data_IF_648890141020
#
_entry.id   IF_648890141020
#
_cell.length_a   1.000
_cell.length_b   1.000
_cell.length_c   1.000
_cell.angle_alpha   90.00
_cell.angle_beta   90.00
_cell.angle_gamma   90.00
#
_symmetry.space_group_name_H-M   'P 1'
#
loop_
_entity.id
_entity.type
_entity.pdbx_description
1 polymer ?
2 water ?
#
# COMPACT_ATOMS: atom_id res chain seq x y z
N UNK A 24 -8.51 -17.16 7.05
CA UNK A 24 -8.55 -16.25 5.87
C UNK A 24 -7.32 -15.34 5.86
N UNK A 25 -6.38 -15.62 6.77
CA UNK A 25 -5.15 -14.84 6.86
C UNK A 25 -4.34 -15.10 5.60
N UNK A 26 -3.24 -14.36 5.41
CA UNK A 26 -2.42 -14.59 4.22
C UNK A 26 -1.98 -16.03 4.08
N UNK A 27 -1.37 -16.61 5.12
CA UNK A 27 -0.95 -18.01 5.01
C UNK A 27 -2.04 -18.95 4.49
N UNK A 28 -3.26 -18.77 4.99
CA UNK A 28 -4.38 -19.61 4.56
C UNK A 28 -4.81 -19.26 3.14
N UNK A 29 -4.66 -18.00 2.78
CA UNK A 29 -5.02 -17.55 1.43
C UNK A 29 -4.08 -18.20 0.43
N UNK A 30 -2.78 -18.14 0.73
CA UNK A 30 -1.77 -18.72 -0.14
C UNK A 30 -1.91 -20.23 -0.24
N UNK A 31 -2.26 -20.88 0.88
CA UNK A 31 -2.42 -22.32 0.87
C UNK A 31 -3.52 -22.69 -0.09
N UNK A 32 -4.62 -21.94 -0.02
CA UNK A 32 -5.77 -22.16 -0.88
C UNK A 32 -5.40 -21.94 -2.35
N UNK A 33 -4.56 -20.94 -2.62
CA UNK A 33 -4.15 -20.67 -4.00
C UNK A 33 -3.26 -21.81 -4.50
N UNK A 34 -2.46 -22.35 -3.61
CA UNK A 34 -1.56 -23.45 -3.96
C UNK A 34 -2.40 -24.65 -4.41
N UNK A 35 -3.51 -24.86 -3.72
CA UNK A 35 -4.39 -25.97 -4.04
C UNK A 35 -5.31 -25.70 -5.23
N UNK A 36 -5.93 -24.53 -5.24
CA UNK A 36 -6.87 -24.16 -6.30
C UNK A 36 -6.25 -23.96 -7.68
N UNK A 37 -5.09 -23.32 -7.74
CA UNK A 37 -4.41 -23.06 -9.01
C UNK A 37 -2.90 -23.11 -8.81
N UNK A 38 -2.36 -24.32 -8.60
CA UNK A 38 -0.95 -24.66 -8.37
C UNK A 38 0.05 -24.16 -9.38
N UNK A 39 -0.31 -24.23 -10.67
CA UNK A 39 0.61 -23.86 -11.71
C UNK A 39 0.34 -22.59 -12.50
N UNK A 40 -0.49 -21.72 -11.93
CA UNK A 40 -0.81 -20.45 -12.56
C UNK A 40 0.22 -19.46 -12.07
N UNK A 41 0.69 -18.55 -12.94
CA UNK A 41 1.68 -17.57 -12.50
C UNK A 41 1.10 -16.79 -11.31
N UNK A 42 1.94 -16.46 -10.34
CA UNK A 42 1.50 -15.74 -9.16
C UNK A 42 2.22 -14.42 -9.00
N UNK A 43 3.54 -14.50 -8.84
CA UNK A 43 4.36 -13.31 -8.66
C UNK A 43 5.47 -13.27 -9.67
N UNK A 44 5.63 -12.10 -10.28
CA UNK A 44 6.68 -11.90 -11.25
C UNK A 44 7.41 -10.63 -10.85
N UNK A 45 8.71 -10.73 -10.61
CA UNK A 45 9.50 -9.56 -10.27
C UNK A 45 10.36 -9.27 -11.49
N UNK A 46 10.31 -8.03 -11.97
CA UNK A 46 11.10 -7.63 -13.13
C UNK A 46 12.41 -7.08 -12.60
N UNK A 47 13.49 -7.81 -12.84
CA UNK A 47 14.82 -7.42 -12.39
C UNK A 47 15.57 -6.73 -13.52
N UNK A 48 15.75 -5.42 -13.38
CA UNK A 48 16.45 -4.66 -14.40
C UNK A 48 17.89 -4.37 -14.01
N UNK A 49 18.33 -4.93 -12.89
CA UNK A 49 19.70 -4.68 -12.42
C UNK A 49 20.77 -5.23 -13.33
N UNK A 50 20.49 -6.38 -13.95
CA UNK A 50 21.47 -6.99 -14.84
C UNK A 50 21.12 -6.69 -16.30
N UNK A 51 19.89 -7.03 -16.69
CA UNK A 51 19.43 -6.78 -18.05
C UNK A 51 18.57 -5.53 -18.09
N UNK A 52 19.00 -4.57 -18.92
CA UNK A 52 18.28 -3.30 -19.08
C UNK A 52 16.83 -3.46 -19.53
N UNK A 53 16.56 -4.51 -20.31
CA UNK A 53 15.20 -4.77 -20.80
C UNK A 53 14.39 -5.46 -19.71
N UNK A 54 15.09 -5.97 -18.71
CA UNK A 54 14.42 -6.63 -17.60
C UNK A 54 14.17 -8.12 -17.71
N UNK A 55 14.59 -8.84 -16.68
CA UNK A 55 14.40 -10.29 -16.61
C UNK A 55 13.23 -10.57 -15.68
N UNK A 56 12.24 -11.30 -16.18
CA UNK A 56 11.07 -11.64 -15.39
C UNK A 56 11.32 -12.90 -14.56
N UNK A 57 11.38 -12.76 -13.24
CA UNK A 57 11.57 -13.90 -12.35
C UNK A 57 10.17 -14.26 -11.83
N UNK A 58 9.66 -15.41 -12.26
CA UNK A 58 8.30 -15.80 -11.89
C UNK A 58 8.15 -17.02 -10.99
N UNK A 59 7.08 -17.00 -10.20
CA UNK A 59 6.77 -18.09 -9.28
C UNK A 59 5.28 -18.35 -9.35
N UNK A 60 4.90 -19.61 -9.55
CA UNK A 60 3.50 -19.98 -9.60
C UNK A 60 3.02 -20.04 -8.15
N UNK A 61 1.71 -20.17 -7.96
CA UNK A 61 1.17 -20.24 -6.60
C UNK A 61 1.76 -21.37 -5.75
N UNK A 62 1.94 -22.55 -6.33
CA UNK A 62 2.48 -23.66 -5.54
C UNK A 62 3.96 -23.44 -5.23
N UNK A 63 4.68 -22.81 -6.16
CA UNK A 63 6.10 -22.55 -5.96
C UNK A 63 6.28 -21.48 -4.89
N UNK A 64 5.43 -20.46 -4.93
CA UNK A 64 5.49 -19.38 -3.96
C UNK A 64 5.18 -20.00 -2.61
N UNK A 65 4.13 -20.81 -2.57
CA UNK A 65 3.72 -21.46 -1.34
C UNK A 65 4.84 -22.33 -0.76
N UNK A 66 5.49 -23.11 -1.62
CA UNK A 66 6.58 -23.97 -1.16
C UNK A 66 7.71 -23.16 -0.55
N UNK A 67 8.11 -22.07 -1.19
CA UNK A 67 9.18 -21.23 -0.68
C UNK A 67 8.79 -20.65 0.68
N UNK A 68 7.50 -20.36 0.83
CA UNK A 68 6.98 -19.81 2.07
C UNK A 68 7.07 -20.84 3.19
N UNK A 69 6.71 -22.08 2.89
CA UNK A 69 6.78 -23.12 3.91
C UNK A 69 8.21 -23.28 4.40
N UNK A 70 9.17 -23.33 3.48
CA UNK A 70 10.56 -23.48 3.84
C UNK A 70 11.12 -22.33 4.68
N UNK A 71 10.67 -21.11 4.43
CA UNK A 71 11.17 -19.99 5.23
C UNK A 71 10.61 -20.14 6.65
N UNK A 72 9.31 -20.39 6.73
CA UNK A 72 8.66 -20.57 8.03
C UNK A 72 9.36 -21.68 8.82
N UNK A 73 9.71 -22.77 8.14
CA UNK A 73 10.38 -23.90 8.77
C UNK A 73 11.68 -23.45 9.42
N UNK A 74 12.42 -22.60 8.73
CA UNK A 74 13.67 -22.07 9.25
C UNK A 74 13.42 -21.20 10.48
N UNK A 75 12.44 -20.30 10.36
CA UNK A 75 12.10 -19.37 11.44
C UNK A 75 11.63 -20.08 12.71
N UNK A 76 10.97 -21.22 12.56
CA UNK A 76 10.47 -21.96 13.71
C UNK A 76 11.55 -22.44 14.69
N UNK A 77 12.82 -22.36 14.29
CA UNK A 77 13.91 -22.79 15.16
C UNK A 77 14.36 -21.65 16.09
N UNK A 78 13.96 -20.43 15.77
CA UNK A 78 14.32 -19.26 16.59
C UNK A 78 13.09 -18.76 17.35
N UNK A 79 13.28 -18.42 18.63
CA UNK A 79 12.20 -17.90 19.43
C UNK A 79 10.90 -18.70 19.45
N UNK A 80 9.79 -17.99 19.64
CA UNK A 80 8.48 -18.65 19.68
C UNK A 80 7.38 -17.84 18.99
N UNK A 81 6.17 -18.39 18.98
CA UNK A 81 5.03 -17.72 18.36
C UNK A 81 4.80 -16.33 18.94
N UNK A 82 4.61 -15.35 18.06
CA UNK A 82 4.39 -14.00 18.56
C UNK A 82 5.64 -13.15 18.57
N UNK A 83 6.81 -13.79 18.39
CA UNK A 83 8.05 -13.03 18.36
C UNK A 83 8.10 -12.29 17.02
N UNK A 84 8.84 -11.19 16.98
CA UNK A 84 8.97 -10.45 15.74
C UNK A 84 10.14 -10.94 14.92
N UNK A 85 9.99 -10.85 13.62
CA UNK A 85 11.03 -11.22 12.67
C UNK A 85 11.07 -10.09 11.65
N UNK A 86 12.13 -9.30 11.70
CA UNK A 86 12.33 -8.18 10.80
C UNK A 86 12.67 -8.65 9.39
N UNK A 87 12.23 -7.88 8.40
CA UNK A 87 12.51 -8.17 7.02
C UNK A 87 13.26 -6.93 6.55
N UNK A 88 14.53 -7.11 6.21
CA UNK A 88 15.36 -6.03 5.75
C UNK A 88 16.10 -6.55 4.53
N UNK A 89 15.40 -6.50 3.39
CA UNK A 89 15.95 -6.95 2.13
C UNK A 89 15.51 -5.98 1.04
N UNK A 90 16.16 -6.03 -0.14
CA UNK A 90 15.77 -5.12 -1.22
C UNK A 90 14.49 -5.61 -1.88
N UNK A 91 13.91 -4.76 -2.73
CA UNK A 91 12.68 -5.13 -3.43
C UNK A 91 12.97 -6.38 -4.25
N UNK A 92 12.14 -7.40 -4.13
CA UNK A 92 12.37 -8.61 -4.87
C UNK A 92 11.57 -9.78 -4.33
N UNK A 93 11.68 -10.95 -4.97
CA UNK A 93 10.95 -12.12 -4.54
C UNK A 93 11.42 -12.69 -3.21
N UNK A 94 12.62 -12.30 -2.77
CA UNK A 94 13.16 -12.77 -1.49
C UNK A 94 12.37 -12.07 -0.40
N UNK A 95 12.11 -10.77 -0.60
CA UNK A 95 11.37 -9.98 0.36
C UNK A 95 9.96 -10.59 0.52
N UNK A 96 9.31 -10.87 -0.61
CA UNK A 96 7.97 -11.45 -0.59
C UNK A 96 7.85 -12.75 0.21
N UNK A 97 8.67 -13.75 -0.13
CA UNK A 97 8.61 -15.02 0.60
C UNK A 97 9.05 -14.85 2.04
N UNK A 98 9.93 -13.87 2.28
CA UNK A 98 10.40 -13.63 3.63
C UNK A 98 9.23 -13.16 4.49
N UNK A 99 8.48 -12.21 3.95
CA UNK A 99 7.33 -11.65 4.66
C UNK A 99 6.30 -12.74 4.93
N UNK A 100 5.84 -13.39 3.86
CA UNK A 100 4.84 -14.45 3.97
C UNK A 100 5.38 -15.58 4.84
N UNK A 101 6.70 -15.76 4.83
CA UNK A 101 7.33 -16.80 5.63
C UNK A 101 7.15 -16.53 7.11
N UNK A 102 7.32 -15.27 7.48
CA UNK A 102 7.17 -14.84 8.87
C UNK A 102 5.74 -15.14 9.35
N UNK A 103 4.75 -14.74 8.57
CA UNK A 103 3.34 -14.97 8.94
C UNK A 103 3.02 -16.46 9.09
N UNK A 104 3.47 -17.26 8.13
CA UNK A 104 3.25 -18.69 8.13
C UNK A 104 3.82 -19.36 9.39
N UNK A 105 4.87 -18.77 9.95
CA UNK A 105 5.52 -19.31 11.14
C UNK A 105 4.94 -18.77 12.45
N UNK A 106 3.87 -18.00 12.36
CA UNK A 106 3.26 -17.43 13.55
C UNK A 106 4.09 -16.32 14.20
N UNK A 107 4.90 -15.64 13.40
CA UNK A 107 5.74 -14.55 13.87
C UNK A 107 5.15 -13.22 13.40
N UNK A 108 5.48 -12.15 14.10
CA UNK A 108 4.99 -10.82 13.75
C UNK A 108 6.05 -10.15 12.89
N UNK A 109 5.79 -10.09 11.59
CA UNK A 109 6.68 -9.49 10.63
C UNK A 109 6.89 -8.00 10.90
N UNK A 110 8.05 -7.49 10.52
CA UNK A 110 8.36 -6.08 10.69
C UNK A 110 9.00 -5.68 9.36
N UNK A 111 8.16 -5.39 8.35
CA UNK A 111 8.73 -5.00 7.06
C UNK A 111 9.53 -3.71 7.13
N UNK A 112 10.83 -3.83 6.90
CA UNK A 112 11.73 -2.68 6.90
C UNK A 112 12.50 -2.70 5.59
N UNK A 113 13.26 -1.64 5.34
CA UNK A 113 14.07 -1.59 4.13
C UNK A 113 15.49 -1.95 4.51
N UNK A 114 16.35 -2.10 3.52
CA UNK A 114 17.74 -2.39 3.83
C UNK A 114 18.20 -1.13 4.56
N UNK A 115 19.00 -1.27 5.62
CA UNK A 115 19.47 -0.10 6.36
C UNK A 115 20.11 0.97 5.48
N UNK A 116 19.70 2.22 5.72
CA UNK A 116 20.20 3.36 4.95
C UNK A 116 20.72 4.46 5.89
N UNK A 117 21.63 5.29 5.38
CA UNK A 117 22.21 6.35 6.18
C UNK A 117 23.63 6.05 6.60
N UNK A 118 24.09 4.84 6.32
CA UNK A 118 25.44 4.47 6.67
C UNK A 118 25.56 3.91 8.07
N UNK A 119 26.80 3.66 8.49
CA UNK A 119 27.08 3.10 9.81
C UNK A 119 26.73 4.05 10.94
N UNK A 120 26.83 5.36 10.69
CA UNK A 120 26.54 6.35 11.72
C UNK A 120 25.06 6.68 11.85
N UNK A 121 24.21 6.02 11.07
CA UNK A 121 22.77 6.28 11.13
C UNK A 121 22.05 5.23 11.97
N UNK A 122 21.29 5.69 12.97
CA UNK A 122 20.58 4.78 13.87
C UNK A 122 19.06 4.70 13.71
N UNK A 123 18.57 4.68 12.47
CA UNK A 123 17.13 4.56 12.26
C UNK A 123 16.70 3.10 12.29
N UNK A 124 17.63 2.21 11.95
CA UNK A 124 17.35 0.79 11.97
C UNK A 124 17.55 0.27 13.38
N UNK A 125 18.59 0.77 14.04
CA UNK A 125 18.92 0.38 15.40
C UNK A 125 17.73 0.70 16.29
N UNK A 126 17.13 1.84 16.05
CA UNK A 126 15.97 2.29 16.80
C UNK A 126 14.76 1.39 16.59
N UNK A 127 14.49 1.03 15.34
CA UNK A 127 13.35 0.16 15.04
C UNK A 127 13.57 -1.24 15.61
N UNK A 128 14.81 -1.70 15.60
CA UNK A 128 15.15 -3.01 16.11
C UNK A 128 15.00 -3.03 17.63
N UNK A 129 15.47 -1.96 18.26
CA UNK A 129 15.41 -1.82 19.70
C UNK A 129 13.96 -1.66 20.18
N UNK A 130 13.06 -1.25 19.28
CA UNK A 130 11.67 -1.08 19.66
C UNK A 130 10.86 -2.35 19.47
N UNK A 131 11.29 -3.21 18.55
CA UNK A 131 10.56 -4.43 18.26
C UNK A 131 11.20 -5.70 18.83
N UNK A 132 12.48 -5.59 19.21
CA UNK A 132 13.19 -6.74 19.78
C UNK A 132 12.90 -8.03 19.00
N UNK A 133 13.26 -8.06 17.71
CA UNK A 133 13.01 -9.25 16.88
C UNK A 133 13.91 -10.43 17.26
N UNK A 134 13.43 -11.64 16.98
CA UNK A 134 14.17 -12.86 17.27
C UNK A 134 15.07 -13.20 16.09
N UNK A 135 14.74 -12.64 14.93
CA UNK A 135 15.50 -12.90 13.73
C UNK A 135 15.29 -11.79 12.69
N UNK A 136 16.20 -11.74 11.74
CA UNK A 136 16.14 -10.77 10.66
C UNK A 136 16.34 -11.51 9.34
N UNK A 137 15.36 -11.41 8.46
CA UNK A 137 15.42 -12.03 7.14
C UNK A 137 15.98 -10.99 6.17
N UNK A 138 17.07 -11.34 5.51
CA UNK A 138 17.72 -10.44 4.56
C UNK A 138 18.23 -11.28 3.40
N UNK A 139 19.05 -10.68 2.53
CA UNK A 139 19.61 -11.42 1.41
C UNK A 139 21.12 -11.25 1.38
N UNK A 140 21.79 -12.09 0.58
CA UNK A 140 23.24 -12.04 0.47
C UNK A 140 23.72 -10.63 0.14
N UNK A 141 23.02 -9.98 -0.79
CA UNK A 141 23.37 -8.64 -1.23
C UNK A 141 23.20 -7.57 -0.16
N UNK A 142 22.39 -7.86 0.85
CA UNK A 142 22.16 -6.88 1.91
C UNK A 142 22.74 -7.29 3.25
N UNK A 143 23.03 -8.57 3.42
CA UNK A 143 23.54 -9.06 4.69
C UNK A 143 24.64 -8.22 5.34
N UNK A 144 25.54 -7.64 4.53
CA UNK A 144 26.60 -6.83 5.12
C UNK A 144 26.07 -5.56 5.80
N UNK A 145 25.17 -4.84 5.12
CA UNK A 145 24.61 -3.62 5.69
C UNK A 145 23.76 -3.93 6.92
N UNK A 146 22.93 -4.96 6.82
CA UNK A 146 22.08 -5.36 7.91
C UNK A 146 22.87 -5.71 9.16
N UNK A 147 23.95 -6.47 9.01
CA UNK A 147 24.76 -6.85 10.17
C UNK A 147 25.42 -5.65 10.86
N UNK A 148 25.74 -4.62 10.08
CA UNK A 148 26.35 -3.42 10.63
C UNK A 148 25.41 -2.70 11.60
N UNK A 149 24.11 -3.01 11.50
CA UNK A 149 23.12 -2.36 12.35
C UNK A 149 22.50 -3.26 13.42
N UNK A 150 23.17 -4.36 13.72
CA UNK A 150 22.70 -5.26 14.77
C UNK A 150 23.77 -5.35 15.86
N UNK A 151 23.65 -4.48 16.86
CA UNK A 151 24.59 -4.44 17.97
C UNK A 151 24.37 -5.62 18.91
N UNK A 158 21.94 -11.84 20.23
CA UNK A 158 21.33 -10.95 19.23
C UNK A 158 20.38 -11.73 18.33
N UNK A 159 19.59 -11.03 17.51
CA UNK A 159 18.66 -11.73 16.61
C UNK A 159 19.41 -12.50 15.51
N UNK A 160 18.91 -13.68 15.18
CA UNK A 160 19.55 -14.48 14.15
C UNK A 160 19.43 -13.81 12.79
N UNK A 161 20.49 -13.89 12.00
CA UNK A 161 20.49 -13.30 10.67
C UNK A 161 20.35 -14.42 9.65
N UNK A 162 19.29 -14.34 8.85
CA UNK A 162 19.00 -15.35 7.85
C UNK A 162 19.04 -14.77 6.43
N UNK A 163 19.85 -15.40 5.59
CA UNK A 163 19.98 -14.98 4.21
C UNK A 163 19.06 -15.88 3.39
N UNK A 164 17.86 -15.37 3.13
CA UNK A 164 16.82 -16.09 2.41
C UNK A 164 17.28 -16.73 1.10
N UNK A 165 17.92 -15.95 0.24
CA UNK A 165 18.38 -16.44 -1.05
C UNK A 165 19.31 -17.65 -0.93
N UNK A 166 19.98 -17.78 0.21
CA UNK A 166 20.90 -18.90 0.43
C UNK A 166 20.24 -20.18 0.94
N UNK A 167 18.94 -20.14 1.18
CA UNK A 167 18.22 -21.31 1.65
C UNK A 167 17.68 -22.13 0.49
N UNK A 168 17.34 -23.39 0.78
CA UNK A 168 16.81 -24.27 -0.24
C UNK A 168 15.32 -24.01 -0.30
N UNK A 169 14.97 -22.79 -0.69
CA UNK A 169 13.59 -22.37 -0.79
C UNK A 169 12.70 -23.29 -1.62
N UNK A 170 13.29 -24.05 -2.53
CA UNK A 170 12.48 -24.93 -3.37
C UNK A 170 12.42 -26.40 -2.92
N UNK A 171 12.94 -26.68 -1.73
CA UNK A 171 12.91 -28.04 -1.21
C UNK A 171 11.44 -28.41 -0.98
N UNK A 172 10.99 -29.57 -1.49
CA UNK A 172 9.60 -30.00 -1.31
C UNK A 172 9.04 -29.85 0.10
N UNK A 176 3.29 -28.41 7.15
CA UNK A 176 2.49 -28.61 8.35
C UNK A 176 2.81 -27.57 9.43
N UNK A 177 1.88 -26.67 9.68
CA UNK A 177 2.11 -25.63 10.69
C UNK A 177 1.02 -25.47 11.74
N UNK A 178 1.44 -24.97 12.90
CA UNK A 178 0.58 -24.73 14.05
C UNK A 178 -0.68 -23.97 13.62
N UNK A 179 -0.50 -22.69 13.26
CA UNK A 179 -1.59 -21.85 12.80
C UNK A 179 -2.85 -22.02 13.65
N UNK A 180 -2.64 -22.26 14.95
CA UNK A 180 -3.73 -22.47 15.90
C UNK A 180 -3.76 -21.32 16.92
N UNK A 181 -2.60 -21.02 17.47
CA UNK A 181 -2.47 -19.97 18.47
C UNK A 181 -1.65 -18.81 17.89
N UNK A 182 -1.69 -18.69 16.57
CA UNK A 182 -0.97 -17.62 15.89
C UNK A 182 -1.49 -16.27 16.36
N UNK A 183 -0.59 -15.28 16.44
CA UNK A 183 -0.96 -13.94 16.88
C UNK A 183 -2.00 -13.27 15.98
N UNK A 184 -2.79 -12.37 16.56
CA UNK A 184 -3.82 -11.66 15.83
C UNK A 184 -3.14 -10.58 14.99
N UNK A 185 -1.93 -10.22 15.40
CA UNK A 185 -1.14 -9.22 14.70
C UNK A 185 -0.36 -9.87 13.55
N UNK A 186 -0.47 -9.30 12.35
CA UNK A 186 0.23 -9.82 11.18
C UNK A 186 1.64 -9.22 11.06
N UNK A 187 1.72 -7.91 11.28
CA UNK A 187 3.01 -7.21 11.20
C UNK A 187 2.99 -5.82 11.85
N UNK A 188 4.17 -5.25 12.04
CA UNK A 188 4.30 -3.91 12.62
C UNK A 188 4.78 -3.00 11.49
N UNK A 189 4.12 -1.85 11.31
CA UNK A 189 4.51 -0.92 10.26
C UNK A 189 5.19 0.33 10.82
N UNK A 190 6.50 0.47 10.60
CA UNK A 190 7.23 1.64 11.06
C UNK A 190 7.37 2.66 9.92
N UNK A 191 7.83 3.86 10.24
CA UNK A 191 8.01 4.92 9.25
C UNK A 191 9.48 5.18 8.96
N UNK A 198 10.00 6.59 17.02
CA UNK A 198 9.96 5.33 16.27
C UNK A 198 8.78 4.52 16.77
N UNK A 199 7.69 4.54 16.01
CA UNK A 199 6.48 3.83 16.40
C UNK A 199 5.98 2.90 15.32
N UNK A 200 5.65 1.67 15.73
CA UNK A 200 5.18 0.70 14.77
C UNK A 200 3.69 0.47 14.85
N UNK A 201 2.96 0.87 13.81
CA UNK A 201 1.52 0.65 13.79
C UNK A 201 1.26 -0.85 13.83
N UNK A 202 0.39 -1.28 14.74
CA UNK A 202 0.05 -2.70 14.87
C UNK A 202 -1.04 -3.07 13.84
N UNK A 203 -0.66 -3.84 12.84
CA UNK A 203 -1.60 -4.24 11.79
C UNK A 203 -2.06 -5.68 11.99
N UNK A 204 -3.34 -5.85 12.27
CA UNK A 204 -3.91 -7.17 12.48
C UNK A 204 -4.27 -7.80 11.15
N UNK A 205 -4.58 -9.09 11.19
CA UNK A 205 -4.97 -9.83 10.00
C UNK A 205 -6.29 -9.22 9.50
N UNK A 206 -7.12 -8.80 10.44
CA UNK A 206 -8.41 -8.18 10.11
C UNK A 206 -8.16 -6.88 9.34
N UNK A 207 -7.28 -6.04 9.90
CA UNK A 207 -6.94 -4.76 9.30
C UNK A 207 -6.48 -4.95 7.86
N UNK A 208 -5.55 -5.89 7.69
CA UNK A 208 -5.00 -6.17 6.37
C UNK A 208 -6.12 -6.67 5.45
N UNK A 209 -6.93 -7.61 5.92
CA UNK A 209 -8.02 -8.15 5.12
C UNK A 209 -9.01 -7.08 4.67
N UNK A 210 -9.47 -6.24 5.60
CA UNK A 210 -10.41 -5.18 5.27
C UNK A 210 -9.80 -4.11 4.34
N UNK A 211 -8.52 -3.79 4.53
CA UNK A 211 -7.88 -2.79 3.65
C UNK A 211 -7.92 -3.36 2.24
N UNK A 212 -7.61 -4.66 2.15
CA UNK A 212 -7.61 -5.38 0.90
C UNK A 212 -8.96 -5.25 0.24
N UNK A 213 -10.00 -5.50 1.03
CA UNK A 213 -11.35 -5.43 0.51
C UNK A 213 -11.68 -4.07 -0.10
N UNK A 214 -11.37 -3.00 0.62
CA UNK A 214 -11.66 -1.66 0.13
C UNK A 214 -10.78 -1.28 -1.07
N UNK A 215 -9.50 -1.64 -1.02
CA UNK A 215 -8.59 -1.34 -2.13
C UNK A 215 -9.16 -1.91 -3.42
N UNK A 216 -9.53 -3.19 -3.37
CA UNK A 216 -10.07 -3.89 -4.53
C UNK A 216 -11.34 -3.23 -5.02
N UNK A 217 -12.10 -2.67 -4.08
CA UNK A 217 -13.33 -1.97 -4.42
C UNK A 217 -12.93 -0.72 -5.20
N UNK A 218 -11.76 -0.19 -4.88
CA UNK A 218 -11.24 0.99 -5.58
C UNK A 218 -10.87 0.66 -7.01
N UNK A 219 -10.21 -0.47 -7.23
CA UNK A 219 -9.82 -0.89 -8.57
C UNK A 219 -11.07 -1.23 -9.37
N UNK A 220 -11.94 -2.04 -8.77
CA UNK A 220 -13.16 -2.47 -9.45
C UNK A 220 -14.40 -2.19 -8.63
N UNK A 221 -14.89 -0.96 -8.75
CA UNK A 221 -16.07 -0.53 -8.02
C UNK A 221 -17.32 -1.16 -8.61
N UNK A 222 -17.25 -1.52 -9.88
CA UNK A 222 -18.41 -2.10 -10.57
C UNK A 222 -18.43 -3.62 -10.62
N UNK A 223 -17.59 -4.29 -9.83
CA UNK A 223 -17.56 -5.75 -9.84
C UNK A 223 -17.35 -6.38 -8.47
N UNK A 224 -17.69 -5.64 -7.42
CA UNK A 224 -17.55 -6.15 -6.06
C UNK A 224 -16.06 -6.30 -5.73
N UNK A 225 -15.20 -5.69 -6.55
CA UNK A 225 -13.77 -5.74 -6.31
C UNK A 225 -13.07 -6.93 -6.94
N UNK A 226 -13.74 -7.63 -7.85
CA UNK A 226 -13.17 -8.80 -8.49
C UNK A 226 -12.55 -8.47 -9.84
N UNK A 227 -11.28 -8.86 -10.04
CA UNK A 227 -10.52 -8.65 -11.28
C UNK A 227 -10.96 -9.59 -12.39
N UNK A 228 -11.22 -9.03 -13.58
CA UNK A 228 -11.65 -9.88 -14.68
C UNK A 228 -10.54 -10.84 -15.11
N UNK A 229 -10.86 -11.79 -15.98
CA UNK A 229 -9.87 -12.76 -16.46
C UNK A 229 -8.68 -12.09 -17.16
N UNK A 230 -7.54 -12.76 -17.07
CA UNK A 230 -6.29 -12.31 -17.67
C UNK A 230 -5.91 -10.85 -17.39
N UNK A 231 -5.97 -10.48 -16.12
CA UNK A 231 -5.60 -9.14 -15.71
C UNK A 231 -4.59 -9.38 -14.60
N UNK A 232 -3.74 -8.40 -14.32
CA UNK A 232 -2.76 -8.55 -13.26
C UNK A 232 -2.36 -7.19 -12.72
N UNK A 233 -1.97 -7.16 -11.46
CA UNK A 233 -1.53 -5.92 -10.82
C UNK A 233 -0.11 -5.59 -11.22
N UNK A 234 0.14 -4.31 -11.54
CA UNK A 234 1.48 -3.86 -11.86
C UNK A 234 1.84 -2.89 -10.73
N UNK A 235 3.03 -3.05 -10.13
CA UNK A 235 3.43 -2.14 -9.05
C UNK A 235 4.93 -2.06 -8.82
N UNK A 236 5.43 -0.84 -8.64
CA UNK A 236 6.85 -0.62 -8.35
C UNK A 236 7.03 0.07 -6.99
N UNK A 237 5.94 0.18 -6.24
CA UNK A 237 5.95 0.81 -4.90
C UNK A 237 6.77 0.00 -3.88
N UNK A 238 7.61 0.69 -3.09
CA UNK A 238 8.45 0.04 -2.08
C UNK A 238 7.63 -0.78 -1.08
N UNK A 239 8.08 -2.00 -0.86
CA UNK A 239 7.42 -2.91 0.07
C UNK A 239 7.46 -2.48 1.53
N UNK A 240 8.49 -1.76 1.93
CA UNK A 240 8.66 -1.37 3.33
C UNK A 240 7.72 -0.31 3.93
N UNK A 241 7.06 0.49 3.09
CA UNK A 241 6.13 1.50 3.60
C UNK A 241 5.21 2.02 2.50
N UNK A 242 4.35 2.96 2.85
CA UNK A 242 3.43 3.60 1.91
C UNK A 242 2.56 2.71 1.04
N UNK A 243 1.78 1.82 1.65
CA UNK A 243 0.87 0.97 0.88
C UNK A 243 1.56 0.01 -0.08
N UNK A 244 2.89 0.07 -0.15
CA UNK A 244 3.62 -0.81 -1.04
C UNK A 244 3.42 -2.29 -0.74
N UNK A 245 3.45 -2.59 0.56
CA UNK A 245 3.27 -3.96 1.04
C UNK A 245 1.86 -4.46 0.75
N UNK A 246 0.87 -3.67 1.15
CA UNK A 246 -0.53 -4.04 0.94
C UNK A 246 -0.92 -4.19 -0.51
N UNK A 247 -0.54 -3.21 -1.33
CA UNK A 247 -0.87 -3.23 -2.76
C UNK A 247 -0.14 -4.29 -3.58
N UNK A 248 1.15 -4.47 -3.33
CA UNK A 248 1.92 -5.41 -4.12
C UNK A 248 2.00 -6.86 -3.67
N UNK A 249 1.84 -7.12 -2.38
CA UNK A 249 1.93 -8.48 -1.86
C UNK A 249 0.66 -9.04 -1.27
N UNK A 250 0.10 -8.32 -0.30
CA UNK A 250 -1.11 -8.77 0.38
C UNK A 250 -2.32 -8.91 -0.54
N UNK A 251 -2.70 -7.80 -1.16
CA UNK A 251 -3.85 -7.75 -2.06
C UNK A 251 -3.85 -8.92 -3.05
N UNK A 252 -2.78 -9.08 -3.85
CA UNK A 252 -2.80 -10.21 -4.79
C UNK A 252 -2.98 -11.60 -4.15
N UNK A 253 -2.35 -11.82 -3.00
CA UNK A 253 -2.45 -13.10 -2.31
C UNK A 253 -3.89 -13.34 -1.88
N UNK A 254 -4.50 -12.34 -1.25
CA UNK A 254 -5.88 -12.45 -0.80
C UNK A 254 -6.88 -12.47 -1.95
N UNK A 255 -6.56 -11.79 -3.05
CA UNK A 255 -7.43 -11.77 -4.21
C UNK A 255 -7.21 -12.96 -5.11
N UNK A 256 -6.08 -13.64 -4.92
CA UNK A 256 -5.75 -14.79 -5.74
C UNK A 256 -5.43 -14.41 -7.18
N UNK A 257 -4.89 -13.21 -7.38
CA UNK A 257 -4.55 -12.75 -8.72
C UNK A 257 -3.05 -12.48 -8.85
N UNK A 258 -2.49 -12.71 -10.05
CA UNK A 258 -1.06 -12.47 -10.28
C UNK A 258 -0.66 -11.03 -10.15
N UNK A 259 0.63 -10.81 -9.90
CA UNK A 259 1.16 -9.46 -9.75
C UNK A 259 2.50 -9.35 -10.44
N UNK A 260 2.69 -8.24 -11.16
CA UNK A 260 3.93 -7.96 -11.87
C UNK A 260 4.60 -6.84 -11.11
N UNK A 261 5.68 -7.15 -10.42
CA UNK A 261 6.37 -6.16 -9.60
C UNK A 261 7.77 -5.77 -10.06
N UNK A 262 8.24 -4.64 -9.54
CA UNK A 262 9.58 -4.18 -9.84
C UNK A 262 9.97 -3.22 -8.71
N UNK A 263 11.14 -2.60 -8.79
CA UNK A 263 11.57 -1.71 -7.71
C UNK A 263 11.48 -0.23 -8.04
N UNK A 264 11.41 0.62 -7.01
CA UNK A 264 11.33 2.06 -7.27
C UNK A 264 12.60 2.59 -7.95
N UNK A 265 13.74 1.96 -7.69
CA UNK A 265 15.01 2.38 -8.31
C UNK A 265 14.95 2.11 -9.81
N UNK A 266 14.38 0.97 -10.19
CA UNK A 266 14.26 0.61 -11.60
C UNK A 266 13.28 1.55 -12.28
N UNK A 267 12.27 1.99 -11.55
CA UNK A 267 11.29 2.92 -12.13
C UNK A 267 11.98 4.28 -12.36
N UNK A 268 12.64 4.80 -11.33
CA UNK A 268 13.31 6.08 -11.47
C UNK A 268 14.30 6.03 -12.64
N UNK A 269 15.06 4.94 -12.70
CA UNK A 269 16.05 4.76 -13.76
C UNK A 269 15.43 4.88 -15.15
N UNK A 270 14.30 4.21 -15.37
CA UNK A 270 13.63 4.30 -16.66
C UNK A 270 12.12 4.25 -16.46
N UNK A 271 11.51 5.40 -16.15
CA UNK A 271 10.07 5.50 -15.92
C UNK A 271 9.19 4.84 -16.97
N UNK A 272 9.71 4.70 -18.19
CA UNK A 272 8.96 4.09 -19.29
C UNK A 272 8.63 2.62 -19.00
N UNK A 273 9.40 2.00 -18.12
CA UNK A 273 9.19 0.60 -17.77
C UNK A 273 7.82 0.37 -17.15
N UNK A 274 7.30 1.38 -16.47
CA UNK A 274 6.01 1.26 -15.83
C UNK A 274 4.94 1.18 -16.93
N UNK A 275 5.11 1.99 -17.97
CA UNK A 275 4.19 1.99 -19.10
C UNK A 275 4.27 0.67 -19.86
N UNK A 276 5.48 0.15 -20.00
CA UNK A 276 5.69 -1.12 -20.71
C UNK A 276 4.94 -2.24 -20.03
N UNK A 277 5.08 -2.32 -18.71
CA UNK A 277 4.41 -3.36 -17.92
C UNK A 277 2.88 -3.29 -18.01
N UNK A 278 2.34 -2.08 -18.17
CA UNK A 278 0.90 -1.92 -18.26
C UNK A 278 0.46 -2.01 -19.72
N UNK A 279 1.42 -2.25 -20.60
CA UNK A 279 1.16 -2.38 -22.03
C UNK A 279 1.69 -3.72 -22.48
N UNK A 280 1.62 -4.69 -21.57
CA UNK A 280 2.09 -6.03 -21.85
C UNK A 280 0.92 -6.91 -22.28
N UNK A 281 1.13 -8.23 -22.21
CA UNK A 281 0.12 -9.20 -22.64
C UNK A 281 -0.95 -9.54 -21.61
N UNK A 282 -1.40 -8.55 -20.85
CA UNK A 282 -2.43 -8.75 -19.85
C UNK A 282 -3.10 -7.40 -19.57
N UNK A 283 -4.28 -7.43 -18.98
CA UNK A 283 -5.00 -6.19 -18.66
C UNK A 283 -4.49 -5.73 -17.31
N UNK A 284 -3.76 -4.63 -17.29
CA UNK A 284 -3.19 -4.16 -16.04
C UNK A 284 -3.98 -3.16 -15.21
N UNK A 285 -3.74 -3.22 -13.91
CA UNK A 285 -4.31 -2.28 -12.96
C UNK A 285 -3.14 -1.95 -12.02
N UNK A 286 -2.93 -0.67 -11.77
CA UNK A 286 -1.80 -0.22 -10.95
C UNK A 286 -2.22 0.90 -10.02
N UNK A 287 -1.24 1.40 -9.25
CA UNK A 287 -1.47 2.49 -8.30
C UNK A 287 -0.12 3.20 -8.15
N UNK A 288 -0.15 4.51 -7.92
CA UNK A 288 1.11 5.24 -7.78
C UNK A 288 0.91 6.63 -7.21
N UNK A 289 2.00 7.26 -6.74
CA UNK A 289 1.98 8.61 -6.17
C UNK A 289 1.73 9.60 -7.31
N UNK A 290 1.26 10.79 -6.99
CA UNK A 290 0.99 11.78 -8.03
C UNK A 290 2.21 12.15 -8.86
N UNK A 291 3.38 12.24 -8.22
CA UNK A 291 4.61 12.60 -8.92
C UNK A 291 5.00 11.60 -10.01
N UNK A 292 4.66 10.33 -9.79
CA UNK A 292 5.00 9.28 -10.74
C UNK A 292 4.38 9.52 -12.13
N UNK A 293 3.22 10.14 -12.16
CA UNK A 293 2.55 10.41 -13.44
C UNK A 293 3.30 11.49 -14.22
N UNK A 294 3.84 12.46 -13.49
CA UNK A 294 4.58 13.55 -14.13
C UNK A 294 5.91 12.98 -14.64
N UNK A 295 6.52 12.13 -13.82
CA UNK A 295 7.79 11.50 -14.15
C UNK A 295 7.66 10.63 -15.39
N UNK A 296 6.64 9.77 -15.40
CA UNK A 296 6.41 8.87 -16.52
C UNK A 296 6.09 9.59 -17.82
N UNK A 297 5.30 10.63 -17.74
CA UNK A 297 4.90 11.40 -18.92
C UNK A 297 6.08 12.15 -19.55
N UNK A 298 6.97 12.73 -18.73
CA UNK A 298 8.11 13.49 -19.22
C UNK A 298 9.31 12.67 -19.70
N UNK A 299 9.51 11.51 -19.08
CA UNK A 299 10.66 10.66 -19.41
C UNK A 299 10.41 9.49 -20.35
N UNK A 300 9.16 9.32 -20.79
CA UNK A 300 8.84 8.24 -21.71
C UNK A 300 8.72 8.86 -23.09
N UNK A 301 9.56 8.43 -24.03
CA UNK A 301 9.50 8.97 -25.38
C UNK A 301 8.51 8.21 -26.24
N UNK A 302 8.19 8.75 -27.40
CA UNK A 302 7.28 8.09 -28.31
C UNK A 302 7.92 6.80 -28.80
N UNK A 303 9.25 6.81 -28.94
CA UNK A 303 9.99 5.64 -29.39
C UNK A 303 9.87 4.54 -28.33
N UNK A 304 9.94 4.90 -27.06
CA UNK A 304 9.84 3.93 -25.96
C UNK A 304 8.49 3.22 -26.04
N UNK A 305 7.52 3.87 -26.66
CA UNK A 305 6.18 3.32 -26.76
C UNK A 305 5.87 2.65 -28.10
N UNK A 306 6.85 2.64 -28.99
CA UNK A 306 6.67 2.02 -30.30
C UNK A 306 6.13 0.60 -30.12
N UNK A 307 4.98 0.33 -30.72
CA UNK A 307 4.39 -1.00 -30.63
C UNK A 307 3.70 -1.30 -29.31
N UNK A 308 3.43 -0.27 -28.54
CA UNK A 308 2.77 -0.42 -27.26
C UNK A 308 1.36 0.15 -27.32
N UNK A 309 0.42 -0.55 -26.71
CA UNK A 309 -0.95 -0.07 -26.67
C UNK A 309 -1.35 -0.11 -25.20
N UNK A 310 -1.82 1.04 -24.69
CA UNK A 310 -2.23 1.17 -23.30
C UNK A 310 -3.74 1.08 -23.15
N UNK A 311 -4.42 0.68 -24.23
CA UNK A 311 -5.86 0.58 -24.24
C UNK A 311 -6.56 -0.46 -23.36
N UNK A 312 -5.85 -1.50 -22.96
CA UNK A 312 -6.44 -2.54 -22.12
C UNK A 312 -6.31 -2.29 -20.63
N UNK A 313 -5.71 -1.17 -20.24
CA UNK A 313 -5.55 -0.88 -18.83
C UNK A 313 -6.92 -0.79 -18.16
N UNK A 314 -7.04 -1.34 -16.96
CA UNK A 314 -8.30 -1.32 -16.24
C UNK A 314 -8.44 -0.13 -15.31
N UNK A 315 -7.50 0.03 -14.38
CA UNK A 315 -7.56 1.11 -13.41
C UNK A 315 -6.18 1.46 -12.88
N UNK A 316 -5.91 2.76 -12.74
CA UNK A 316 -4.64 3.22 -12.16
C UNK A 316 -5.04 4.19 -11.07
N UNK A 317 -4.90 3.75 -9.83
CA UNK A 317 -5.24 4.61 -8.70
C UNK A 317 -4.11 5.61 -8.55
N UNK A 318 -4.47 6.86 -8.25
CA UNK A 318 -3.49 7.91 -8.07
C UNK A 318 -3.55 8.36 -6.62
N UNK A 319 -2.40 8.35 -5.96
CA UNK A 319 -2.34 8.75 -4.57
C UNK A 319 -2.74 10.20 -4.37
N UNK A 320 -3.33 10.50 -3.21
CA UNK A 320 -3.78 11.85 -2.91
C UNK A 320 -2.70 12.73 -2.26
N UNK A 321 -1.57 12.15 -1.88
CA UNK A 321 -0.51 12.93 -1.25
C UNK A 321 0.26 13.79 -2.27
N UNK A 322 0.22 15.10 -2.05
CA UNK A 322 0.89 16.07 -2.91
C UNK A 322 0.38 16.05 -4.34
N UNK A 323 -0.93 15.88 -4.48
CA UNK A 323 -1.57 15.83 -5.80
C UNK A 323 -1.57 17.19 -6.49
N UNK A 324 -1.24 17.19 -7.77
CA UNK A 324 -1.25 18.40 -8.56
C UNK A 324 -2.37 18.20 -9.56
N UNK A 325 -3.26 19.18 -9.60
CA UNK A 325 -4.44 19.14 -10.48
C UNK A 325 -4.16 18.73 -11.92
N UNK A 326 -3.26 19.46 -12.57
CA UNK A 326 -2.93 19.22 -13.97
C UNK A 326 -2.12 17.95 -14.27
N UNK A 327 -1.43 17.42 -13.27
CA UNK A 327 -0.61 16.24 -13.48
C UNK A 327 -1.33 15.09 -14.15
N UNK A 328 -2.46 14.68 -13.60
CA UNK A 328 -3.21 13.55 -14.17
C UNK A 328 -3.62 13.77 -15.62
N UNK A 329 -4.16 14.95 -15.93
CA UNK A 329 -4.59 15.25 -17.30
C UNK A 329 -3.42 15.28 -18.30
N UNK A 330 -2.27 15.77 -17.87
CA UNK A 330 -1.09 15.84 -18.74
C UNK A 330 -0.64 14.41 -19.06
N UNK A 331 -0.60 13.57 -18.03
CA UNK A 331 -0.21 12.18 -18.16
C UNK A 331 -1.15 11.53 -19.18
N UNK A 332 -2.45 11.79 -19.02
CA UNK A 332 -3.46 11.23 -19.93
C UNK A 332 -3.34 11.77 -21.35
N UNK A 333 -2.99 13.04 -21.45
CA UNK A 333 -2.85 13.68 -22.76
C UNK A 333 -1.65 13.20 -23.55
N UNK A 334 -0.51 13.01 -22.89
CA UNK A 334 0.68 12.57 -23.62
C UNK A 334 0.62 11.11 -24.04
N UNK A 335 -0.11 10.27 -23.30
CA UNK A 335 -0.21 8.85 -23.63
C UNK A 335 -1.49 8.55 -24.41
N UNK A 336 -2.27 9.58 -24.68
CA UNK A 336 -3.52 9.42 -25.42
C UNK A 336 -3.29 8.80 -26.79
N UNK A 337 -2.16 9.13 -27.42
CA UNK A 337 -1.85 8.61 -28.74
C UNK A 337 -1.49 7.13 -28.71
N UNK A 338 -1.18 6.61 -27.53
CA UNK A 338 -0.84 5.21 -27.43
C UNK A 338 -2.00 4.40 -26.84
N UNK A 339 -3.19 4.96 -27.04
CA UNK A 339 -4.45 4.35 -26.62
C UNK A 339 -4.81 4.42 -25.13
N UNK A 340 -4.23 5.37 -24.40
CA UNK A 340 -4.56 5.49 -22.98
C UNK A 340 -5.92 6.15 -22.81
N UNK A 341 -6.82 5.49 -22.09
CA UNK A 341 -8.14 6.03 -21.82
C UNK A 341 -8.08 6.83 -20.53
N UNK A 342 -8.41 8.11 -20.61
CA UNK A 342 -8.36 8.99 -19.45
C UNK A 342 -9.17 8.57 -18.22
N UNK A 343 -10.24 7.81 -18.42
CA UNK A 343 -11.07 7.39 -17.30
C UNK A 343 -10.45 6.36 -16.35
N UNK A 344 -9.39 5.68 -16.78
CA UNK A 344 -8.77 4.67 -15.94
C UNK A 344 -8.04 5.26 -14.74
N UNK A 345 -7.57 6.48 -14.86
CA UNK A 345 -6.86 7.12 -13.77
C UNK A 345 -7.86 7.55 -12.69
N UNK A 346 -7.82 6.85 -11.57
CA UNK A 346 -8.72 7.07 -10.45
C UNK A 346 -8.09 7.63 -9.18
N UNK A 347 -8.47 8.87 -8.82
CA UNK A 347 -7.92 9.48 -7.61
C UNK A 347 -8.36 8.66 -6.40
N UNK A 348 -7.40 8.38 -5.52
CA UNK A 348 -7.68 7.59 -4.34
C UNK A 348 -7.09 8.28 -3.12
N UNK A 349 -7.74 8.10 -1.96
CA UNK A 349 -7.27 8.72 -0.72
C UNK A 349 -6.91 7.67 0.33
N UNK A 350 -5.62 7.53 0.60
CA UNK A 350 -5.18 6.57 1.59
C UNK A 350 -4.18 7.21 2.55
N UNK A 351 -4.08 6.64 3.74
CA UNK A 351 -3.17 7.16 4.75
C UNK A 351 -1.93 6.26 4.75
N UNK A 352 -0.86 6.77 4.16
CA UNK A 352 0.37 6.01 4.03
C UNK A 352 0.96 5.52 5.35
N UNK A 353 0.96 6.37 6.38
CA UNK A 353 1.54 5.99 7.66
C UNK A 353 0.72 4.99 8.49
N UNK A 354 -0.61 5.17 8.51
CA UNK A 354 -1.49 4.29 9.25
C UNK A 354 -1.96 3.12 8.40
N UNK A 355 -1.53 3.10 7.15
CA UNK A 355 -1.92 2.03 6.24
C UNK A 355 -3.44 1.89 6.21
N UNK A 356 -4.13 2.86 5.61
CA UNK A 356 -5.58 2.79 5.54
C UNK A 356 -6.14 3.28 4.20
N UNK A 357 -6.84 2.41 3.48
CA UNK A 357 -7.44 2.80 2.22
C UNK A 357 -8.76 3.45 2.65
N UNK A 358 -8.97 4.73 2.28
CA UNK A 358 -10.17 5.44 2.69
C UNK A 358 -11.28 5.66 1.67
N UNK A 359 -11.03 6.44 0.63
CA UNK A 359 -12.06 6.71 -0.38
C UNK A 359 -11.53 6.78 -1.81
N UNK A 360 -12.45 6.85 -2.77
CA UNK A 360 -12.10 6.90 -4.19
C UNK A 360 -13.05 7.84 -4.95
N UNK A 361 -12.63 8.29 -6.13
CA UNK A 361 -13.48 9.17 -6.95
C UNK A 361 -14.67 8.36 -7.41
N UNK A 362 -15.56 9.00 -8.17
CA UNK A 362 -16.73 8.30 -8.71
C UNK A 362 -16.23 7.34 -9.78
N UNK A 363 -16.74 6.10 -9.78
CA UNK A 363 -16.32 5.12 -10.78
C UNK A 363 -17.05 5.28 -12.12
N UNK A 364 -16.29 5.41 -13.21
CA UNK A 364 -16.89 5.55 -14.53
C UNK A 364 -16.21 6.48 -15.55
N UNK A 365 -15.41 7.43 -15.07
CA UNK A 365 -14.74 8.37 -15.96
C UNK A 365 -13.80 9.30 -15.18
N UNK A 366 -13.04 10.16 -15.88
CA UNK A 366 -12.13 11.05 -15.15
C UNK A 366 -12.72 11.66 -13.88
N UNK A 367 -11.87 11.93 -12.88
CA UNK A 367 -12.30 12.51 -11.60
C UNK A 367 -12.95 13.87 -11.72
N UNK A 368 -13.70 14.24 -10.68
CA UNK A 368 -14.39 15.51 -10.63
C UNK A 368 -13.62 16.46 -9.70
N UNK A 369 -13.24 17.62 -10.22
CA UNK A 369 -12.52 18.60 -9.43
C UNK A 369 -13.40 19.82 -9.27
N UNK A 370 -13.54 20.30 -8.05
CA UNK A 370 -14.36 21.47 -7.76
C UNK A 370 -13.50 22.64 -7.29
N UNK A 371 -13.83 23.85 -7.74
CA UNK A 371 -13.09 25.03 -7.33
C UNK A 371 -13.79 25.67 -6.14
N UNK A 372 -13.02 26.02 -5.12
CA UNK A 372 -13.56 26.66 -3.93
C UNK A 372 -12.90 28.02 -3.77
N UNK A 373 -13.61 28.96 -3.16
CA UNK A 373 -13.08 30.29 -2.94
C UNK A 373 -11.93 30.11 -1.94
N UNK A 374 -10.75 30.59 -2.30
CA UNK A 374 -9.58 30.44 -1.45
C UNK A 374 -9.63 31.20 -0.13
N UNK A 375 -9.94 32.48 -0.16
CA UNK A 375 -10.03 33.28 1.06
C UNK A 375 -11.02 32.65 2.05
N UNK A 376 -12.21 32.31 1.57
CA UNK A 376 -13.19 31.69 2.45
C UNK A 376 -12.65 30.39 3.01
N UNK A 377 -12.16 29.52 2.14
CA UNK A 377 -11.64 28.23 2.57
C UNK A 377 -10.50 28.41 3.56
N UNK A 378 -9.69 29.44 3.37
CA UNK A 378 -8.57 29.69 4.27
C UNK A 378 -9.10 30.07 5.65
N UNK A 379 -10.33 30.57 5.67
CA UNK A 379 -11.01 30.97 6.90
C UNK A 379 -11.83 29.81 7.48
N UNK A 380 -11.72 28.64 6.86
CA UNK A 380 -12.43 27.46 7.33
C UNK A 380 -13.79 27.14 6.76
N UNK A 381 -14.18 27.77 5.66
CA UNK A 381 -15.50 27.53 5.09
C UNK A 381 -15.48 27.32 3.59
N UNK A 382 -16.15 26.27 3.15
CA UNK A 382 -16.15 25.95 1.73
C UNK A 382 -17.31 26.55 0.92
N UNK A 383 -16.95 27.22 -0.17
CA UNK A 383 -17.93 27.82 -1.07
C UNK A 383 -17.41 27.78 -2.51
N UNK A 384 -18.10 27.02 -3.38
CA UNK A 384 -17.91 26.72 -4.81
C UNK A 384 -17.37 27.74 -5.81
N UNK A 385 -17.11 28.97 -5.39
CA UNK A 385 -16.59 29.99 -6.30
C UNK A 385 -15.49 29.50 -7.24
N UNK A 386 -15.87 29.05 -8.43
CA UNK A 386 -14.91 28.53 -9.41
C UNK A 386 -14.40 29.62 -10.34
N UNK A 387 -13.09 29.83 -10.35
CA UNK A 387 -12.52 30.86 -11.21
C UNK A 387 -11.02 30.77 -11.44
N UNK A 388 -10.29 31.72 -10.85
CA UNK A 388 -8.85 31.74 -11.03
C UNK A 388 -8.01 31.41 -9.80
N UNK A 389 -8.02 32.31 -8.82
CA UNK A 389 -7.24 32.09 -7.60
C UNK A 389 -7.88 31.10 -6.64
N UNK A 390 -8.87 30.37 -7.14
CA UNK A 390 -9.58 29.38 -6.33
C UNK A 390 -8.76 28.10 -6.15
N UNK A 391 -9.00 27.39 -5.06
CA UNK A 391 -8.29 26.15 -4.83
C UNK A 391 -9.16 25.02 -5.35
N UNK A 392 -8.62 24.29 -6.33
CA UNK A 392 -9.32 23.17 -6.95
C UNK A 392 -9.06 21.87 -6.21
N UNK A 393 -10.14 21.26 -5.74
CA UNK A 393 -10.00 20.03 -4.99
C UNK A 393 -10.69 18.86 -5.66
N UNK A 394 -10.04 17.70 -5.60
CA UNK A 394 -10.55 16.48 -6.17
C UNK A 394 -11.71 16.00 -5.31
N UNK A 395 -12.74 15.49 -5.98
CA UNK A 395 -13.92 14.99 -5.31
C UNK A 395 -13.81 13.49 -5.03
N UNK A 396 -13.92 13.11 -3.77
CA UNK A 396 -13.86 11.71 -3.35
C UNK A 396 -15.22 11.31 -2.77
N UNK A 397 -15.75 10.18 -3.18
CA UNK A 397 -17.04 9.73 -2.68
C UNK A 397 -16.85 9.31 -1.21
N UNK A 398 -17.75 9.74 -0.33
CA UNK A 398 -17.64 9.34 1.06
C UNK A 398 -17.74 7.81 1.08
N UNK A 399 -16.81 7.14 1.77
CA UNK A 399 -16.83 5.68 1.84
C UNK A 399 -17.90 5.08 2.75
N UNK A 400 -18.23 3.82 2.52
CA UNK A 400 -19.18 3.09 3.34
C UNK A 400 -18.31 2.49 4.44
N UNK A 401 -17.11 2.08 4.05
CA UNK A 401 -16.12 1.50 4.94
C UNK A 401 -14.73 1.83 4.39
N UNK A 402 -13.89 2.52 5.20
CA UNK A 402 -14.21 2.97 6.55
C UNK A 402 -15.18 4.16 6.54
N UNK A 403 -15.37 4.77 7.70
CA UNK A 403 -16.26 5.90 7.84
C UNK A 403 -15.45 7.18 8.01
N UNK A 404 -15.90 8.24 7.36
CA UNK A 404 -15.23 9.53 7.44
C UNK A 404 -16.09 10.60 8.08
N UNK A 405 -15.47 11.37 8.97
CA UNK A 405 -16.13 12.47 9.65
C UNK A 405 -15.16 13.66 9.74
N UNK A 406 -15.66 14.86 9.45
CA UNK A 406 -14.85 16.07 9.56
C UNK A 406 -15.10 16.51 11.00
N UNK A 407 -14.04 16.60 11.79
CA UNK A 407 -14.14 16.95 13.20
C UNK A 407 -13.24 18.10 13.66
N UNK A 408 -13.81 18.99 14.47
CA UNK A 408 -13.07 20.11 15.02
C UNK A 408 -12.03 19.50 15.96
N UNK A 409 -10.75 19.58 15.60
CA UNK A 409 -9.70 18.98 16.42
C UNK A 409 -9.65 19.51 17.85
N UNK A 410 -10.12 20.75 18.06
CA UNK A 410 -10.10 21.34 19.38
C UNK A 410 -11.25 20.91 20.27
N UNK A 411 -12.40 20.62 19.69
CA UNK A 411 -13.56 20.23 20.47
C UNK A 411 -13.97 18.76 20.31
N UNK A 412 -13.47 18.12 19.25
CA UNK A 412 -13.79 16.74 18.97
C UNK A 412 -15.27 16.61 18.61
N UNK A 413 -15.85 17.71 18.12
CA UNK A 413 -17.25 17.70 17.72
C UNK A 413 -17.28 17.85 16.20
N UNK A 414 -18.10 17.03 15.56
CA UNK A 414 -18.23 17.04 14.10
C UNK A 414 -18.48 18.43 13.56
N UNK A 415 -18.03 18.66 12.33
CA UNK A 415 -18.21 19.94 11.66
C UNK A 415 -19.39 19.78 10.70
N UNK A 416 -20.27 20.80 10.61
CA UNK A 416 -21.38 20.68 9.69
C UNK A 416 -20.77 20.65 8.29
N UNK A 417 -21.50 20.15 7.30
CA UNK A 417 -20.94 20.09 5.97
C UNK A 417 -20.58 21.51 5.55
N UNK A 418 -19.40 21.66 4.94
CA UNK A 418 -18.98 22.97 4.49
C UNK A 418 -17.98 23.64 5.40
N UNK A 419 -17.87 23.13 6.64
CA UNK A 419 -16.94 23.67 7.61
C UNK A 419 -15.69 22.80 7.67
N UNK A 420 -14.54 23.43 7.46
CA UNK A 420 -13.27 22.71 7.46
C UNK A 420 -12.87 22.22 8.84
N UNK A 421 -12.28 21.03 8.86
CA UNK A 421 -11.82 20.44 10.10
C UNK A 421 -10.87 19.31 9.77
N UNK A 422 -10.49 18.55 10.79
CA UNK A 422 -9.59 17.43 10.60
C UNK A 422 -10.41 16.22 10.18
N UNK A 423 -9.85 15.43 9.26
CA UNK A 423 -10.50 14.23 8.78
C UNK A 423 -10.28 13.10 9.78
N UNK A 424 -11.37 12.53 10.24
CA UNK A 424 -11.33 11.44 11.22
C UNK A 424 -11.90 10.23 10.52
N UNK A 425 -11.27 9.09 10.76
CA UNK A 425 -11.70 7.84 10.15
C UNK A 425 -11.94 6.77 11.22
N UNK A 426 -12.94 5.93 10.97
CA UNK A 426 -13.33 4.84 11.87
C UNK A 426 -13.70 3.60 11.05
N UNK A 427 -13.07 2.47 11.35
CA UNK A 427 -13.36 1.26 10.61
C UNK A 427 -12.50 0.07 10.98
N UNK A 428 -12.87 -1.10 10.47
CA UNK A 428 -12.14 -2.33 10.75
C UNK A 428 -10.76 -2.37 10.09
N UNK A 429 -10.48 -1.44 9.19
CA UNK A 429 -9.16 -1.43 8.58
C UNK A 429 -8.26 -0.39 9.27
N UNK A 430 -8.80 0.24 10.31
CA UNK A 430 -8.05 1.23 11.11
C UNK A 430 -7.38 0.49 12.27
N UNK A 431 -6.06 0.50 12.30
CA UNK A 431 -5.30 -0.19 13.34
C UNK A 431 -5.66 0.35 14.73
N UNK A 432 -5.51 -0.49 15.75
CA UNK A 432 -5.82 -0.09 17.12
C UNK A 432 -4.78 0.79 17.79
N UNK A 433 -3.58 0.85 17.23
CA UNK A 433 -2.56 1.67 17.84
C UNK A 433 -1.16 1.24 17.48
N UNK A 434 -0.18 1.73 18.23
CA UNK A 434 1.21 1.40 18.00
C UNK A 434 1.67 0.31 18.96
N UNK A 435 2.76 -0.34 18.60
CA UNK A 435 3.33 -1.41 19.41
C UNK A 435 3.90 -0.90 20.73
N UNK A 436 3.26 -1.28 21.85
CA UNK A 436 3.71 -0.88 23.18
C UNK A 436 3.81 0.62 23.46
N UNK A 437 2.77 1.34 23.06
CA UNK A 437 2.70 2.80 23.26
C UNK A 437 1.22 3.13 23.43
N UNK A 438 0.65 2.88 24.62
CA UNK A 438 -0.75 3.14 24.94
C UNK A 438 -1.16 4.61 24.78
N UNK A 439 -0.30 5.49 25.25
CA UNK A 439 -0.52 6.92 25.18
C UNK A 439 -0.71 7.35 23.72
N UNK A 440 0.36 7.22 22.95
CA UNK A 440 0.36 7.59 21.54
C UNK A 440 -0.80 6.93 20.81
N UNK A 441 -1.02 5.64 21.06
CA UNK A 441 -2.11 4.93 20.41
C UNK A 441 -3.44 5.62 20.72
N UNK A 442 -3.61 6.02 21.97
CA UNK A 442 -4.81 6.71 22.39
C UNK A 442 -4.94 8.03 21.63
N UNK A 443 -3.90 8.84 21.75
CA UNK A 443 -3.84 10.16 21.11
C UNK A 443 -4.11 10.15 19.61
N UNK A 444 -3.61 9.13 18.91
CA UNK A 444 -3.77 9.05 17.46
C UNK A 444 -4.92 8.18 16.95
N UNK A 445 -5.02 6.98 17.50
CA UNK A 445 -6.06 6.03 17.10
C UNK A 445 -7.23 5.95 18.06
N UNK A 446 -7.21 6.73 19.12
CA UNK A 446 -8.30 6.68 20.09
C UNK A 446 -9.20 7.90 20.20
N UNK A 447 -9.36 8.62 19.11
CA UNK A 447 -10.22 9.79 19.14
C UNK A 447 -11.68 9.41 19.37
N UNK A 448 -12.38 10.20 20.17
CA UNK A 448 -13.79 9.98 20.43
C UNK A 448 -14.51 11.27 20.06
N UNK A 449 -15.63 11.13 19.35
CA UNK A 449 -16.44 12.26 18.94
C UNK A 449 -17.44 12.66 20.03
N UNK A 450 -17.51 13.95 20.31
CA UNK A 450 -18.42 14.47 21.32
C UNK A 450 -19.81 14.65 20.74
N UNK A 451 -20.81 14.16 21.47
CA UNK A 451 -22.21 14.23 21.04
C UNK A 451 -22.34 13.87 19.56
N UNK A 452 -21.86 12.66 19.18
CA UNK A 452 -21.92 12.18 17.80
C UNK A 452 -23.31 12.28 17.19
N UNK A 453 -23.37 12.69 15.93
CA UNK A 453 -24.63 12.80 15.24
C UNK A 453 -25.19 11.41 14.95
N UNK A 454 -26.50 11.31 14.68
CA UNK A 454 -27.10 10.00 14.40
C UNK A 454 -26.38 9.24 13.28
N UNK A 455 -26.09 7.96 13.52
CA UNK A 455 -25.40 7.17 12.52
C UNK A 455 -23.88 7.23 12.63
N UNK A 456 -23.39 8.00 13.59
CA UNK A 456 -21.95 8.15 13.80
C UNK A 456 -21.51 7.56 15.13
N UNK A 457 -20.61 6.58 15.10
CA UNK A 457 -20.10 5.93 16.31
C UNK A 457 -19.25 6.89 17.14
N UNK A 458 -19.23 6.69 18.46
CA UNK A 458 -18.42 7.55 19.30
C UNK A 458 -16.94 7.33 19.01
N UNK A 459 -16.56 6.09 18.76
CA UNK A 459 -15.17 5.81 18.47
C UNK A 459 -14.85 4.33 18.36
N UNK A 460 -13.55 3.97 18.23
CA UNK A 460 -12.40 4.89 18.20
C UNK A 460 -12.17 5.48 16.79
N UNK A 461 -11.60 6.67 16.73
CA UNK A 461 -11.32 7.35 15.46
C UNK A 461 -9.84 7.62 15.28
N UNK A 462 -9.37 7.48 14.04
CA UNK A 462 -7.99 7.78 13.74
C UNK A 462 -8.01 9.26 13.33
N UNK A 463 -7.17 10.05 13.97
CA UNK A 463 -7.04 11.47 13.67
C UNK A 463 -5.96 11.51 12.59
N UNK A 464 -6.39 11.68 11.35
CA UNK A 464 -5.48 11.66 10.21
C UNK A 464 -4.42 12.76 10.14
N UNK A 465 -4.73 13.91 10.71
CA UNK A 465 -3.78 15.01 10.66
C UNK A 465 -3.98 15.76 9.36
N UNK A 466 -5.03 15.39 8.62
CA UNK A 466 -5.36 16.03 7.36
C UNK A 466 -6.54 16.99 7.55
N UNK A 467 -6.46 18.13 6.89
CA UNK A 467 -7.52 19.13 6.95
C UNK A 467 -8.39 18.95 5.72
N UNK A 468 -9.70 19.03 5.89
CA UNK A 468 -10.61 18.88 4.77
C UNK A 468 -12.06 19.17 5.14
N UNK A 469 -12.96 18.80 4.23
CA UNK A 469 -14.37 19.03 4.45
C UNK A 469 -15.25 18.15 3.57
N UNK A 470 -16.54 18.16 3.87
CA UNK A 470 -17.52 17.35 3.16
C UNK A 470 -18.68 18.22 2.74
N UNK A 471 -19.24 17.93 1.57
CA UNK A 471 -20.38 18.67 1.05
C UNK A 471 -21.03 17.85 -0.05
N UNK A 472 -22.34 17.65 0.06
CA UNK A 472 -23.10 16.88 -0.91
C UNK A 472 -22.66 15.42 -1.02
N UNK A 473 -22.35 14.81 0.12
CA UNK A 473 -21.92 13.42 0.13
C UNK A 473 -20.51 13.16 -0.37
N UNK A 474 -19.77 14.23 -0.64
CA UNK A 474 -18.39 14.09 -1.11
C UNK A 474 -17.40 14.73 -0.15
N UNK A 475 -16.18 14.21 -0.14
CA UNK A 475 -15.16 14.76 0.75
C UNK A 475 -14.02 15.35 -0.08
N UNK A 476 -13.37 16.37 0.48
CA UNK A 476 -12.26 17.02 -0.19
C UNK A 476 -11.12 17.19 0.81
N UNK A 477 -9.88 17.11 0.34
CA UNK A 477 -8.73 17.24 1.23
C UNK A 477 -7.91 18.46 0.86
N UNK A 478 -7.82 19.41 1.78
CA UNK A 478 -7.04 20.61 1.53
C UNK A 478 -5.56 20.26 1.66
N UNK A 479 -5.23 19.47 2.67
CA UNK A 479 -3.84 19.08 2.88
C UNK A 479 -3.45 18.93 4.33
#
# INVERSE_FOLDING_TARGET
MGSSHHHHHHSSGLVPRGSHMSVRSLPAALRACARLQPHDPAFTFMDYEQDWDGVAITLTWSQLYRRTLNVAQELSRCGSTGDRVVISAPQGLEYVVAFLGALQAGRIAVPLSVPQGGVTDERSDSVLSDSSPVAILTTSSAVDDVVQHVARRPGESPPSIIEVDLLDLDAPNGYTFKEDEYPSTAYLQYTSGSTRTPAGVVMSHQNVRVNFEQLMSGYFADTDGIPPPNSALVSWLPFYHDMGLVIGICAPILGGYPAVLTSPVSFLQRPARWMHLMASDFHAFSAAPNFAFELAARRTTDDDMAGRDLGNILTILSGSERVQAATIKRFADRFARFNLQERVIRPSYWLAEATVYVATSKPGQPPETVDFDTESLSAGHAKPCAGGGATSLISYMLPRSPIVRIVDSDTCIECPDGTVGEIWVHGDNVANGYWQKPDESERTFGGKIVTPSPGTPEGPWLRTGDSGFVTDGKMFIIGR
#
